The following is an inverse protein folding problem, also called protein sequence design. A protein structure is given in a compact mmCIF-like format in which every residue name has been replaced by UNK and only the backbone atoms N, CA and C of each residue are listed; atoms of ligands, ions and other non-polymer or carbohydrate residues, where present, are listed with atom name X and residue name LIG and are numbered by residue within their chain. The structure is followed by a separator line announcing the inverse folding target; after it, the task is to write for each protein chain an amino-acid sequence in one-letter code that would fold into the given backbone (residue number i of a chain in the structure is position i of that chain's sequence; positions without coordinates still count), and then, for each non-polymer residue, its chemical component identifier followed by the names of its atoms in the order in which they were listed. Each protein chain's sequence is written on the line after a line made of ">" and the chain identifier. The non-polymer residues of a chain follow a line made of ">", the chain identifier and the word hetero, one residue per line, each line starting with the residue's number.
data_IF_964806556411
#
_entry.id   IF_964806556411
#
_cell.length_a   1.000
_cell.length_b   1.000
_cell.length_c   1.000
_cell.angle_alpha   90.00
_cell.angle_beta   90.00
_cell.angle_gamma   90.00
#
_symmetry.space_group_name_H-M   'P 1'
#
loop_
_entity.id
_entity.type
_entity.pdbx_description
1 polymer ?
#
# COMPACT_ATOMS: atom_id res chain seq x y z
N UNK A 1 -2.74 -13.48 29.60
CA UNK A 1 -3.58 -11.77 29.41
C UNK A 1 -3.72 -12.02 28.73
N UNK A 2 -4.81 -11.02 28.16
CA UNK A 2 -5.74 -11.24 27.25
C UNK A 2 -5.17 -10.76 26.44
N UNK A 3 -5.72 -10.80 24.81
CA UNK A 3 -4.96 -10.85 23.44
C UNK A 3 -5.12 -8.84 22.96
N UNK A 4 -4.57 -8.43 22.61
CA UNK A 4 -4.87 -7.13 22.61
C UNK A 4 -5.87 -6.91 21.03
N UNK A 5 -6.95 -6.50 21.10
CA UNK A 5 -7.76 -6.37 19.65
C UNK A 5 -7.16 -5.45 18.43
N UNK A 6 -7.12 -6.26 17.46
CA UNK A 6 -6.57 -4.95 16.52
C UNK A 6 -7.75 -5.13 15.54
N UNK A 7 -8.23 -4.06 14.78
CA UNK A 7 -9.53 -3.49 14.02
C UNK A 7 -8.24 -3.17 12.40
N UNK A 8 -8.76 -4.53 11.16
CA UNK A 8 -8.27 -3.80 10.15
C UNK A 8 -9.40 -3.13 9.44
N UNK A 9 -8.93 -2.06 8.81
CA UNK A 9 -9.96 -1.38 7.95
C UNK A 9 -9.49 -1.81 6.59
N UNK A 10 -10.59 -1.98 5.52
CA UNK A 10 -10.47 -2.61 3.99
C UNK A 10 -10.28 -4.38 4.05
N UNK A 11 -10.20 -4.89 4.87
CA UNK A 11 -10.02 -6.13 5.07
C UNK A 11 -10.31 -6.99 4.04
N UNK A 12 -11.43 -6.89 2.96
CA UNK A 12 -11.62 -7.39 2.14
C UNK A 12 -10.95 -7.14 0.86
N UNK A 13 -10.26 -5.93 0.69
CA UNK A 13 -8.97 -5.46 0.09
C UNK A 13 -7.64 -6.36 -0.52
N UNK A 14 -6.98 -6.42 -1.22
CA UNK A 14 -6.01 -6.69 -0.99
C UNK A 14 -5.02 -5.93 -0.14
N UNK A 15 -4.39 -5.01 0.18
CA UNK A 15 -4.18 -4.94 1.49
C UNK A 15 -4.36 -5.35 2.96
N UNK A 16 -5.71 -4.84 3.58
CA UNK A 16 -5.89 -5.42 3.93
C UNK A 16 -6.07 -7.10 4.46
N UNK A 17 -6.64 -7.57 3.26
CA UNK A 17 -6.25 -8.94 3.35
C UNK A 17 -4.94 -9.66 4.00
N UNK A 18 -3.73 -9.37 3.41
CA UNK A 18 -2.88 -9.45 3.67
C UNK A 18 -2.42 -8.70 5.28
N UNK A 19 -2.70 -7.99 5.76
CA UNK A 19 -2.85 -7.79 7.09
C UNK A 19 -2.95 -8.35 7.99
N UNK A 20 -4.79 -8.40 7.72
CA UNK A 20 -5.39 -9.75 8.01
C UNK A 20 -4.77 -11.39 8.93
N UNK A 21 -4.54 -11.69 7.28
CA UNK A 21 -3.41 -13.09 7.66
C UNK A 21 -2.06 -12.80 8.41
N UNK A 22 -1.73 -11.66 8.31
CA UNK A 22 -0.68 -11.86 8.91
C UNK A 22 -0.62 -11.56 10.45
N UNK A 23 -1.23 -10.79 10.45
CA UNK A 23 -1.64 -10.54 12.17
C UNK A 23 -2.63 -12.28 12.98
N UNK A 24 -3.06 -13.09 12.18
CA UNK A 24 -3.54 -13.72 12.69
C UNK A 24 -2.81 -15.12 12.34
N UNK A 25 -1.70 -14.93 11.63
CA UNK A 25 -0.70 -16.46 11.74
C UNK A 25 0.45 -16.13 12.73
N UNK A 26 0.55 -14.68 13.13
CA UNK A 26 1.31 -14.28 14.38
C UNK A 26 0.78 -14.77 15.49
N UNK A 27 -0.57 -14.59 15.89
CA UNK A 27 -0.95 -15.21 16.97
C UNK A 27 -1.12 -14.32 18.02
N UNK A 28 -0.20 -12.97 18.29
CA UNK A 28 -0.64 -12.45 19.30
C UNK A 28 -1.89 -11.84 19.58
N UNK A 29 -2.40 -11.42 18.43
CA UNK A 29 -3.68 -10.26 18.39
C UNK A 29 -5.00 -11.31 18.26
N UNK A 30 -6.09 -10.80 18.91
CA UNK A 30 -7.18 -10.75 18.03
C UNK A 30 -7.37 -9.69 16.87
N UNK A 31 -7.84 -10.40 15.93
CA UNK A 31 -8.12 -9.95 14.84
C UNK A 31 -9.68 -9.63 14.85
N UNK A 32 -10.02 -8.35 14.12
CA UNK A 32 -11.51 -7.74 13.67
C UNK A 32 -11.46 -7.21 12.60
N UNK A 33 -11.85 -7.76 11.45
CA UNK A 33 -12.34 -6.66 10.08
C UNK A 33 -13.10 -6.26 9.90
N UNK A 34 -13.51 -5.55 9.36
CA UNK A 34 -13.93 -4.23 9.02
C UNK A 34 -14.17 -4.13 7.45
N UNK A 35 -16.14 -4.75 7.26
CA UNK A 35 -16.19 -4.42 6.13
C UNK A 35 -17.71 -3.81 5.66
N UNK A 36 -18.18 -3.46 4.54
CA UNK A 36 -19.87 -2.83 4.20
C UNK A 36 -20.42 -4.23 4.02
N UNK A 37 -19.65 -4.85 4.23
CA UNK A 37 -20.66 -6.48 3.81
C UNK A 37 -20.17 -7.46 4.51
N UNK A 38 -20.65 -8.25 5.83
CA UNK A 38 -20.16 -9.02 6.95
C UNK A 38 -20.54 -10.44 6.28
N UNK A 39 -21.61 -10.91 5.82
CA UNK A 39 -21.84 -12.05 5.70
C UNK A 39 -21.37 -12.41 4.46
N UNK A 40 -20.71 -11.64 3.47
CA UNK A 40 -19.75 -12.18 2.30
C UNK A 40 -18.45 -12.18 3.10
N UNK A 41 -18.25 -12.07 4.30
CA UNK A 41 -16.76 -11.75 4.62
C UNK A 41 -16.61 -13.52 4.83
N UNK A 42 -15.56 -13.59 4.32
CA UNK A 42 -14.82 -15.26 4.27
C UNK A 42 -12.96 -15.11 4.45
N UNK A 43 -12.65 -13.90 4.90
CA UNK A 43 -11.28 -13.75 5.29
C UNK A 43 -11.19 -14.63 6.84
N UNK A 44 -9.82 -15.06 7.45
CA UNK A 44 -9.32 -15.30 8.19
C UNK A 44 -9.34 -14.69 9.79
N UNK A 45 -10.14 -13.47 9.79
CA UNK A 45 -9.74 -12.63 11.17
C UNK A 45 -10.94 -13.25 12.27
N UNK A 46 -10.91 -12.85 13.10
CA UNK A 46 -11.43 -13.85 14.47
C UNK A 46 -12.93 -13.39 14.65
N UNK A 47 -13.46 -11.91 13.97
CA UNK A 47 -14.31 -11.48 14.09
C UNK A 47 -14.59 -10.30 13.05
N UNK A 48 -15.93 -10.53 12.54
CA UNK A 48 -15.97 -9.34 11.34
C UNK A 48 -17.11 -8.73 11.46
N UNK A 49 -16.86 -7.48 11.99
CA UNK A 49 -18.00 -6.14 11.69
C UNK A 49 -18.12 -5.03 10.70
N UNK A 50 -19.60 -4.69 10.84
CA UNK A 50 -19.71 -3.78 9.63
C UNK A 50 -18.89 -2.22 10.28
N UNK A 51 -18.57 -1.76 9.18
CA UNK A 51 -18.24 -0.24 9.06
C UNK A 51 -17.84 0.03 7.72
N UNK A 52 -18.08 1.66 7.86
CA UNK A 52 -17.85 1.80 6.73
C UNK A 52 -17.05 3.66 6.93
N UNK A 53 -16.26 4.03 5.68
CA UNK A 53 -15.24 4.69 6.23
C UNK A 53 -16.10 6.43 6.04
N UNK A 54 -16.97 6.16 5.57
CA UNK A 54 -17.87 7.55 5.54
C UNK A 54 -19.18 7.42 6.06
N UNK A 55 -19.42 6.91 7.11
CA UNK A 55 -19.92 6.93 8.41
C UNK A 55 -19.19 6.26 9.99
N UNK A 56 -19.08 7.37 10.06
CA UNK A 56 -18.51 7.77 11.71
C UNK A 56 -19.05 7.03 12.80
N UNK A 57 -20.65 6.76 12.96
CA UNK A 57 -20.86 5.83 13.59
C UNK A 57 -20.80 4.75 14.12
N UNK A 58 -20.36 4.47 12.39
CA UNK A 58 -20.11 2.60 12.61
C UNK A 58 -18.78 2.33 12.75
N UNK A 59 -17.57 3.34 12.63
CA UNK A 59 -16.28 3.04 12.98
C UNK A 59 -16.31 3.38 13.87
N UNK A 60 -17.12 4.15 14.91
CA UNK A 60 -17.06 4.23 16.62
C UNK A 60 -17.58 2.83 16.92
N UNK A 61 -18.46 2.38 16.34
CA UNK A 61 -19.00 0.95 16.65
C UNK A 61 -17.99 -0.11 16.59
N UNK A 62 -17.53 -0.07 15.24
CA UNK A 62 -16.53 -1.00 15.11
C UNK A 62 -15.21 -1.00 15.77
N UNK A 63 -14.92 -0.30 16.34
CA UNK A 63 -13.87 0.41 17.26
C UNK A 63 -13.67 0.30 18.18
N UNK A 64 -14.62 0.12 19.13
CA UNK A 64 -15.19 0.15 20.66
C UNK A 64 -14.00 -1.05 21.13
N UNK A 65 -13.19 -0.79 22.38
CA UNK A 65 -12.15 -1.93 23.19
C UNK A 65 -11.41 -2.36 22.02
N UNK A 66 -10.89 -1.99 21.08
CA UNK A 66 -10.02 -2.19 20.17
C UNK A 66 -8.34 -1.37 20.94
N UNK A 67 -7.71 -1.69 21.02
CA UNK A 67 -6.03 -1.46 21.11
C UNK A 67 -5.52 -0.42 20.01
N UNK A 68 -5.65 -1.44 18.73
CA UNK A 68 -4.80 -0.69 17.20
C UNK A 68 -6.04 -1.22 16.20
N UNK A 69 -5.48 0.24 15.20
CA UNK A 69 -6.29 -0.24 14.35
C UNK A 69 -5.24 0.26 12.72
N UNK A 70 -5.11 -0.68 11.76
CA UNK A 70 -4.87 -0.14 10.49
C UNK A 70 -5.61 0.14 9.59
N UNK A 71 -5.54 1.13 9.13
CA UNK A 71 -7.19 2.29 7.86
C UNK A 71 -6.17 2.44 6.43
N UNK A 72 -6.55 1.83 5.30
CA UNK A 72 -6.66 2.20 4.12
C UNK A 72 -7.86 2.45 3.67
N UNK A 73 -7.55 3.70 2.49
CA UNK A 73 -8.29 3.95 1.90
C UNK A 73 -8.25 3.53 0.40
N UNK A 74 -9.48 3.70 -0.56
CA UNK A 74 -9.13 3.06 -2.05
C UNK A 74 -9.52 4.58 -2.84
N UNK A 75 -8.61 5.23 -3.55
CA UNK A 75 -8.22 6.54 -4.68
C UNK A 75 -9.32 6.33 -5.46
N UNK A 76 -8.95 4.72 -5.99
CA UNK A 76 -10.03 4.52 -7.32
C UNK A 76 -10.93 3.80 -7.38
N UNK A 77 -11.65 3.55 -6.11
CA UNK A 77 -13.08 3.45 -6.19
C UNK A 77 -13.92 4.99 -6.09
N UNK A 78 -13.02 6.12 -6.23
CA UNK A 78 -13.88 7.50 -5.85
C UNK A 78 -13.59 8.42 -4.45
N UNK A 79 -12.83 7.62 -3.46
CA UNK A 79 -13.36 7.56 -2.58
C UNK A 79 -12.34 9.51 -1.77
N UNK A 80 -13.30 10.25 -1.36
CA UNK A 80 -12.59 11.53 -0.61
C UNK A 80 -11.74 10.68 0.66
N UNK A 81 -10.15 10.49 0.17
CA UNK A 81 -9.22 9.80 1.24
C UNK A 81 -9.30 10.96 2.80
N UNK A 82 -9.50 12.07 2.21
CA UNK A 82 -8.90 12.70 3.25
C UNK A 82 -10.31 13.07 4.07
N UNK A 83 -11.88 12.97 3.81
CA UNK A 83 -12.82 13.12 4.59
C UNK A 83 -12.99 11.55 5.33
N UNK A 84 -12.46 10.50 5.26
CA UNK A 84 -12.21 9.15 5.27
C UNK A 84 -11.20 8.90 6.05
N UNK A 85 -10.24 9.38 6.02
CA UNK A 85 -9.17 9.25 7.10
C UNK A 85 -9.72 10.16 8.33
N UNK A 86 -10.23 11.56 8.29
CA UNK A 86 -10.70 12.53 9.34
C UNK A 86 -11.60 11.38 10.32
N UNK A 87 -12.06 10.47 9.62
CA UNK A 87 -13.71 9.87 10.40
C UNK A 87 -12.73 9.06 10.98
N UNK A 88 -12.04 8.01 10.57
CA UNK A 88 -11.29 7.09 11.08
C UNK A 88 -10.49 7.44 12.24
N UNK A 89 -9.79 8.72 12.55
CA UNK A 89 -9.03 9.27 13.05
C UNK A 89 -10.22 9.95 14.40
N UNK A 90 -11.37 10.28 13.74
CA UNK A 90 -12.25 10.91 14.83
C UNK A 90 -12.86 9.52 15.66
N UNK A 91 -13.13 8.70 15.29
CA UNK A 91 -13.78 7.30 15.53
C UNK A 91 -12.75 6.62 16.61
N UNK A 92 -11.12 6.59 15.88
CA UNK A 92 -9.85 6.04 17.13
C UNK A 92 -10.08 6.75 18.52
N UNK A 93 -9.91 8.31 18.15
CA UNK A 93 -9.87 8.88 19.88
C UNK A 93 -11.03 8.85 20.61
N UNK A 94 -12.16 8.93 19.91
CA UNK A 94 -13.30 8.51 20.32
C UNK A 94 -13.41 7.05 21.29
N UNK A 95 -12.99 6.23 20.86
CA UNK A 95 -13.24 4.42 21.53
C UNK A 95 -11.71 4.59 22.16
N UNK A 96 -10.76 5.17 22.39
CA UNK A 96 -9.56 5.10 22.92
C UNK A 96 -8.38 4.75 22.08
N UNK A 97 -8.34 4.19 20.91
CA UNK A 97 -7.33 3.71 20.22
C UNK A 97 -5.97 4.08 20.48
N UNK A 98 -4.79 3.30 20.75
CA UNK A 98 -4.04 3.27 21.39
C UNK A 98 -2.74 3.42 19.95
N UNK A 99 -2.71 2.90 19.47
CA UNK A 99 -1.94 2.63 18.13
C UNK A 99 -2.99 2.96 17.19
N UNK A 100 -2.97 3.80 15.85
CA UNK A 100 -2.84 4.05 14.97
C UNK A 100 -2.05 4.12 13.25
N UNK A 101 -2.37 3.13 12.61
CA UNK A 101 -1.34 2.90 11.58
C UNK A 101 -1.99 2.73 10.48
N UNK A 102 -1.70 4.14 9.56
CA UNK A 102 -2.42 4.78 8.67
C UNK A 102 -1.24 3.81 6.70
N UNK A 103 -2.03 3.69 6.41
CA UNK A 103 -1.31 2.98 4.79
C UNK A 103 -1.33 4.29 3.96
N UNK A 104 -0.25 5.14 3.74
CA UNK A 104 0.14 6.04 2.91
C UNK A 104 1.54 5.66 1.93
N UNK A 105 1.52 6.80 1.05
CA UNK A 105 2.30 7.16 -0.09
C UNK A 105 3.18 8.18 -0.37
N UNK A 106 4.02 8.34 -0.75
CA UNK A 106 5.43 9.01 -0.62
C UNK A 106 4.71 10.46 -0.72
N UNK A 107 4.96 11.74 -0.28
CA UNK A 107 4.36 13.21 -0.77
C UNK A 107 5.05 13.40 -1.74
N UNK A 108 4.27 13.13 -2.74
CA UNK A 108 5.04 13.78 -4.09
C UNK A 108 4.92 15.30 -4.40
N UNK A 109 3.89 16.17 -3.73
CA UNK A 109 4.13 17.37 -3.71
C UNK A 109 5.04 18.15 -3.27
N UNK A 110 5.31 17.50 -1.90
CA UNK A 110 6.47 17.68 -0.95
C UNK A 110 8.13 17.75 -1.42
N UNK A 111 8.23 16.32 -2.01
CA UNK A 111 9.43 15.96 -2.81
C UNK A 111 9.84 16.77 -3.80
N UNK A 112 8.83 16.85 -5.00
CA UNK A 112 8.85 17.55 -6.08
C UNK A 112 9.03 19.04 -6.05
N UNK A 113 8.73 19.98 -4.76
CA UNK A 113 8.70 21.23 -4.56
C UNK A 113 7.60 21.74 -5.19
N UNK A 114 6.32 20.88 -5.43
CA UNK A 114 5.09 21.34 -6.01
C UNK A 114 5.09 21.02 -7.37
N UNK A 115 6.22 20.49 -8.22
CA UNK A 115 6.03 20.73 -9.28
C UNK A 115 5.21 19.49 -10.30
N UNK A 116 5.10 18.69 -9.24
CA UNK A 116 3.98 17.52 -9.62
C UNK A 116 3.20 17.04 -8.80
N UNK A 117 1.91 16.81 -9.05
CA UNK A 117 0.85 16.59 -8.26
C UNK A 117 -0.03 15.22 -8.97
N UNK A 118 -0.40 14.55 -8.21
CA UNK A 118 -0.29 12.85 -7.97
C UNK A 118 -1.65 12.89 -6.76
N UNK A 119 -2.33 12.87 -7.50
CA UNK A 119 -3.69 12.81 -6.39
C UNK A 119 -3.97 11.91 -5.50
N UNK A 120 -3.74 10.61 -5.72
CA UNK A 120 -3.30 9.18 -5.13
C UNK A 120 -2.83 9.16 -4.55
N UNK A 121 -1.12 9.94 -4.47
CA UNK A 121 -0.26 10.07 -3.55
C UNK A 121 -0.88 10.85 -2.37
N UNK A 122 -0.91 12.31 -3.15
CA UNK A 122 -0.76 13.60 -2.08
C UNK A 122 -1.85 13.53 -1.51
N UNK A 123 -2.95 12.47 -1.59
CA UNK A 123 -4.70 12.51 -0.73
C UNK A 123 -4.11 11.95 0.66
N UNK A 124 -3.06 10.96 0.27
CA UNK A 124 -3.45 10.22 1.25
C UNK A 124 -2.32 10.62 2.34
N UNK A 125 -1.18 11.40 1.78
CA UNK A 125 0.18 12.14 2.39
C UNK A 125 -0.48 13.22 3.07
N UNK A 126 -1.67 14.32 2.67
CA UNK A 126 -2.14 14.95 3.73
C UNK A 126 -3.14 14.51 4.82
N UNK A 127 -2.66 13.00 4.48
CA UNK A 127 -3.85 12.60 6.22
C UNK A 127 -2.43 12.32 7.05
N UNK A 128 -1.27 12.21 6.91
CA UNK A 128 -0.55 11.72 7.46
C UNK A 128 -0.05 12.59 8.14
N UNK A 129 -0.60 14.20 8.46
CA UNK A 129 -0.24 15.64 9.21
C UNK A 129 -1.45 15.46 10.03
N UNK A 130 -2.57 15.06 9.77
CA UNK A 130 -4.15 15.01 10.27
C UNK A 130 -3.73 13.50 11.64
N UNK A 131 -3.11 12.64 10.93
CA UNK A 131 -2.58 11.49 11.93
C UNK A 131 -1.68 11.69 13.25
N UNK A 132 -0.59 13.10 12.69
CA UNK A 132 0.26 13.15 13.48
C UNK A 132 -0.37 14.25 14.61
N UNK A 133 -0.97 15.11 14.28
CA UNK A 133 -1.32 15.84 15.06
C UNK A 133 -2.46 15.23 15.83
N UNK A 134 -3.29 14.20 15.99
CA UNK A 134 -4.57 13.36 16.48
C UNK A 134 -4.42 13.43 17.98
N UNK A 135 -2.95 13.55 18.57
CA UNK A 135 -2.76 12.57 20.05
C UNK A 135 -2.76 11.19 20.04
N UNK A 136 -2.79 10.56 19.14
CA UNK A 136 -2.18 9.09 19.49
C UNK A 136 -1.27 8.93 20.16
N UNK A 137 -1.37 7.58 20.83
CA UNK A 137 -0.17 7.35 22.14
C UNK A 137 0.95 6.43 21.19
N UNK A 138 0.64 6.10 20.31
CA UNK A 138 1.28 5.54 18.89
C UNK A 138 0.66 6.05 17.93
N UNK A 139 1.74 6.37 16.46
CA UNK A 139 1.18 6.22 15.18
C UNK A 139 2.52 5.93 14.09
N UNK A 140 1.78 5.11 13.39
CA UNK A 140 2.72 4.63 12.17
C UNK A 140 2.21 4.97 11.04
N UNK A 141 2.95 5.23 10.11
CA UNK A 141 2.83 5.51 8.97
C UNK A 141 3.64 4.06 7.67
N UNK A 142 2.70 3.50 6.58
CA UNK A 142 3.16 2.51 6.09
C UNK A 142 2.87 2.75 4.73
N UNK A 143 4.23 2.71 4.00
CA UNK A 143 3.71 3.69 2.61
C UNK A 143 4.26 2.43 1.98
N UNK A 144 2.84 1.99 0.48
CA UNK A 144 2.73 1.09 -0.39
C UNK A 144 3.92 1.13 -1.66
N UNK A 145 4.53 -0.19 -1.89
CA UNK A 145 5.55 -0.05 -3.27
C UNK A 145 4.51 -0.39 -4.11
N UNK A 146 5.05 -0.21 -5.57
CA UNK A 146 4.30 -0.69 -6.97
C UNK A 146 4.17 -2.11 -6.49
N UNK A 147 3.34 -2.92 -6.01
CA UNK A 147 2.96 -4.47 -6.16
C UNK A 147 3.33 -4.94 -6.65
N UNK A 148 3.60 -6.36 -6.70
CA UNK A 148 4.47 -7.42 -8.01
C UNK A 148 3.12 -7.96 -9.21
N UNK A 149 1.62 -7.78 -8.08
CA UNK A 149 0.17 -8.07 -8.33
C UNK A 149 -0.54 -7.10 -9.78
N UNK A 150 0.37 -5.77 -9.81
CA UNK A 150 0.17 -4.95 -10.39
C UNK A 150 0.36 -5.53 -12.19
N UNK A 151 1.99 -6.11 -12.01
CA UNK A 151 2.44 -6.59 -13.50
C UNK A 151 1.16 -7.64 -13.76
N UNK A 152 0.58 -8.52 -13.31
CA UNK A 152 -0.82 -9.44 -13.74
C UNK A 152 -2.09 -8.80 -13.28
N UNK A 153 -2.42 -7.95 -13.04
CA UNK A 153 -3.44 -6.89 -13.00
C UNK A 153 -3.31 -6.05 -13.84
N UNK A 154 -3.63 -4.95 -13.16
CA UNK A 154 -3.83 -3.32 -13.96
C UNK A 154 -3.18 -2.84 -14.83
N UNK A 155 -1.71 -3.41 -14.77
CA UNK A 155 -0.87 -2.94 -16.05
C UNK A 155 0.06 -4.82 -16.49
N UNK A 156 -1.31 -5.84 -16.70
CA UNK A 156 -0.71 -6.73 -17.30
C UNK A 156 0.07 -6.59 -18.10
N UNK A 157 0.59 -7.55 -19.29
CA UNK A 157 1.06 -7.37 -20.46
C UNK A 157 0.05 -7.15 -21.41
N UNK A 158 0.03 -6.67 -22.87
CA UNK A 158 -1.27 -6.65 -23.66
C UNK A 158 -0.44 -7.33 -24.95
N UNK A 159 -0.99 -7.73 -26.17
CA UNK A 159 -1.10 -7.86 -27.31
C UNK A 159 -0.68 -6.63 -27.91
N UNK A 160 -0.17 -6.46 -28.77
CA UNK A 160 0.64 -5.21 -29.10
C UNK A 160 0.40 -5.98 -31.37
N UNK A 161 0.02 -4.21 -31.74
CA UNK A 161 0.07 -4.28 -33.29
C UNK A 161 0.93 -5.11 -33.95
N UNK A 162 2.37 -5.73 -33.64
CA UNK A 162 3.25 -6.07 -34.02
C UNK A 162 3.13 -7.61 -33.68
N UNK A 163 2.37 -8.44 -33.02
CA UNK A 163 1.77 -9.53 -32.50
C UNK A 163 3.00 -9.76 -31.33
N UNK A 164 3.82 -9.16 -30.88
CA UNK A 164 4.12 -9.52 -29.65
C UNK A 164 3.03 -8.89 -28.40
N UNK A 165 3.38 -9.71 -27.24
CA UNK A 165 2.99 -9.59 -25.82
C UNK A 165 3.94 -8.27 -25.14
N UNK A 166 3.22 -7.14 -24.67
CA UNK A 166 4.22 -7.13 -23.49
C UNK A 166 3.63 -5.19 -23.03
N UNK A 167 4.50 -4.32 -22.47
CA UNK A 167 4.12 -3.27 -22.15
C UNK A 167 4.53 -1.94 -23.03
N UNK A 168 3.66 -1.34 -22.76
CA UNK A 168 3.73 0.39 -23.49
C UNK A 168 3.47 1.44 -22.95
N UNK A 169 4.83 1.91 -22.43
CA UNK A 169 4.44 2.59 -20.88
C UNK A 169 6.03 4.11 -21.59
N UNK A 170 5.52 4.98 -20.90
CA UNK A 170 6.34 6.48 -20.52
C UNK A 170 7.19 6.33 -19.78
N UNK A 171 8.12 5.37 -19.33
CA UNK A 171 9.14 5.50 -18.80
C UNK A 171 10.52 4.70 -19.61
N UNK A 172 11.52 4.77 -19.09
CA UNK A 172 12.63 4.22 -19.16
C UNK A 172 13.34 2.83 -19.07
N UNK A 173 13.00 1.97 -19.74
CA UNK A 173 12.78 0.51 -19.03
C UNK A 173 14.43 0.26 -18.67
N UNK A 174 15.19 1.32 -18.82
CA UNK A 174 16.81 0.85 -18.09
C UNK A 174 16.90 1.62 -17.12
N UNK A 175 16.28 2.19 -16.13
CA UNK A 175 16.10 2.74 -15.10
C UNK A 175 15.54 2.23 -14.16
N UNK A 176 16.61 2.17 -12.70
CA UNK A 176 15.95 1.25 -11.32
C UNK A 176 15.44 2.24 -10.60
N UNK A 177 14.17 2.55 -10.81
CA UNK A 177 13.49 3.57 -10.43
C UNK A 177 12.34 3.54 -9.53
N UNK A 178 11.74 1.86 -9.43
CA UNK A 178 10.40 0.96 -9.10
C UNK A 178 10.58 0.31 -7.63
N UNK A 179 10.35 0.80 -6.84
CA UNK A 179 10.24 0.02 -5.60
C UNK A 179 9.44 -0.74 -5.33
N UNK A 180 9.58 -1.99 -5.30
CA UNK A 180 8.28 -2.93 -5.79
C UNK A 180 8.37 -4.14 -4.43
N UNK A 181 7.37 -4.76 -3.93
CA UNK A 181 7.02 -5.89 -3.29
C UNK A 181 6.00 -6.38 -3.93
N UNK A 182 5.68 -8.14 -2.89
CA UNK A 182 4.23 -8.60 -2.84
C UNK A 182 3.01 -7.83 -2.01
N UNK A 183 2.80 -7.38 -2.48
CA UNK A 183 0.97 -7.08 -1.11
C UNK A 183 1.18 -7.55 -0.08
N UNK A 184 1.25 -8.83 0.18
CA UNK A 184 1.16 -9.47 1.11
C UNK A 184 2.37 -9.18 2.14
N UNK A 185 3.40 -8.85 1.79
CA UNK A 185 4.44 -8.06 2.83
C UNK A 185 4.26 -6.76 3.32
N UNK A 186 3.52 -6.21 3.14
CA UNK A 186 2.62 -5.07 3.56
C UNK A 186 2.10 -5.67 5.47
N UNK A 187 1.48 -6.57 5.37
CA UNK A 187 0.83 -7.12 6.05
C UNK A 187 2.09 -7.90 7.59
N UNK A 188 2.74 -8.08 6.85
CA UNK A 188 4.17 -8.18 8.06
C UNK A 188 4.88 -7.34 8.48
N UNK A 189 4.85 -6.46 8.14
CA UNK A 189 5.19 -4.78 8.50
C UNK A 189 4.44 -4.37 9.57
N UNK A 190 3.14 -4.78 8.99
CA UNK A 190 1.78 -3.84 10.23
C UNK A 190 1.95 -4.69 10.51
N UNK A 191 2.00 -6.01 10.99
CA UNK A 191 2.16 -7.02 11.96
C UNK A 191 2.93 -6.55 12.67
N UNK A 192 4.19 -6.17 12.41
CA UNK A 192 5.80 -5.82 13.38
C UNK A 192 5.44 -4.75 13.91
N UNK A 193 4.79 -3.40 13.07
CA UNK A 193 4.78 -2.60 13.75
C UNK A 193 3.95 -2.54 14.83
N UNK A 194 2.83 -3.32 14.84
CA UNK A 194 2.08 -3.25 16.08
C UNK A 194 2.39 -4.25 16.80
N UNK A 195 3.33 -5.00 17.34
CA UNK A 195 4.83 -6.24 17.97
C UNK A 195 5.54 -4.78 18.58
N UNK A 196 6.18 -4.07 17.94
CA UNK A 196 7.22 -2.98 18.44
C UNK A 196 6.05 -1.42 18.47
N UNK A 197 5.67 -1.34 19.18
CA UNK A 197 5.08 0.11 19.39
C UNK A 197 5.98 1.08 19.69
N UNK A 198 6.49 0.69 20.40
CA UNK A 198 8.11 1.76 21.21
C UNK A 198 8.91 2.08 20.35
N UNK A 199 9.30 1.17 19.25
CA UNK A 199 10.27 1.07 18.00
C UNK A 199 9.45 2.54 16.98
N UNK A 200 8.44 2.50 16.70
CA UNK A 200 7.72 2.63 15.49
C UNK A 200 6.45 3.82 15.25
N UNK A 201 6.15 3.91 16.71
CA UNK A 201 4.37 4.40 17.13
C UNK A 201 5.17 5.85 16.97
N UNK A 202 5.87 5.81 16.88
CA UNK A 202 6.37 7.86 17.14
C UNK A 202 6.10 8.60 15.95
N UNK A 203 5.56 8.24 15.00
CA UNK A 203 5.43 8.69 13.35
C UNK A 203 6.36 8.35 12.75
N UNK A 204 7.16 7.04 12.73
CA UNK A 204 8.12 6.61 11.23
C UNK A 204 7.42 6.36 10.65
N UNK A 205 7.98 6.17 9.77
CA UNK A 205 7.47 5.87 7.98
C UNK A 205 8.23 4.42 7.74
N UNK A 206 7.25 3.24 7.60
CA UNK A 206 7.82 2.47 7.23
C UNK A 206 7.77 1.92 5.69
N UNK A 207 8.79 1.85 4.75
CA UNK A 207 8.42 2.15 3.16
C UNK A 207 9.09 0.55 2.83
N UNK A 208 7.53 -0.42 2.53
CA UNK A 208 7.21 -1.53 1.93
C UNK A 208 8.42 -1.32 0.59
N UNK A 209 9.67 -2.27 0.35
CA UNK A 209 9.99 -2.55 -0.57
C UNK A 209 11.11 -3.55 -0.61
N UNK A 210 11.04 -4.59 -1.12
CA UNK A 210 11.97 -5.99 -1.84
C UNK A 210 13.01 -5.61 -2.43
N UNK A 211 12.49 -5.08 -3.10
CA UNK A 211 13.41 -4.34 -4.77
C UNK A 211 13.51 -3.76 -5.27
N UNK A 212 14.74 -2.96 -5.62
CA UNK A 212 14.69 -1.51 -6.26
C UNK A 212 14.62 -2.26 -8.45
N UNK A 213 13.99 -1.89 -9.13
CA UNK A 213 13.86 -2.49 -10.30
C UNK A 213 13.27 -1.43 -11.39
N UNK A 214 13.96 -2.19 -12.39
CA UNK A 214 14.14 -1.18 -13.84
C UNK A 214 13.07 -2.00 -14.32
N UNK A 215 12.45 -1.83 -15.93
CA UNK A 215 11.63 -2.67 -16.50
C UNK A 215 12.16 -3.68 -17.13
N UNK A 216 13.78 -3.54 -17.02
CA UNK A 216 14.61 -4.37 -17.65
C UNK A 216 14.61 -5.78 -16.50
N UNK A 217 14.31 -5.38 -15.46
CA UNK A 217 14.69 -6.42 -14.57
C UNK A 217 13.94 -7.38 -14.70
N UNK A 218 12.65 -6.59 -14.67
CA UNK A 218 10.53 -7.33 -15.29
C UNK A 218 11.00 -7.90 -15.78
N UNK A 219 11.84 -7.77 -17.04
CA UNK A 219 11.19 -8.45 -18.49
C UNK A 219 12.25 -9.75 -18.56
N UNK A 220 13.34 -9.61 -17.49
CA UNK A 220 14.58 -10.65 -17.32
C UNK A 220 13.72 -11.55 -16.21
N UNK A 221 13.03 -11.00 -15.52
CA UNK A 221 12.44 -11.97 -14.37
C UNK A 221 11.15 -12.57 -15.20
N UNK A 222 10.54 -12.11 -16.09
CA UNK A 222 9.11 -13.21 -16.56
C UNK A 222 10.14 -14.16 -17.37
N UNK A 223 11.23 -13.67 -17.91
CA UNK A 223 11.76 -14.70 -19.03
C UNK A 223 12.66 -15.60 -18.38
N UNK A 224 13.03 -15.56 -16.95
CA UNK A 224 13.37 -16.85 -15.95
C UNK A 224 12.58 -18.05 -16.02
N UNK A 225 11.34 -17.22 -15.81
CA UNK A 225 10.09 -18.36 -15.74
C UNK A 225 9.15 -18.51 -17.56
N UNK A 226 10.16 -18.69 -18.18
CA UNK A 226 9.55 -18.74 -19.86
C UNK A 226 8.42 -18.04 -20.39
N UNK A 227 8.23 -16.69 -19.35
CA UNK A 227 7.22 -15.69 -20.28
C UNK A 227 8.42 -14.74 -21.13
N UNK A 228 8.20 -14.67 -22.32
CA UNK A 228 8.80 -13.84 -22.82
C UNK A 228 8.10 -12.49 -22.95
N UNK A 229 8.35 -11.36 -22.74
CA UNK A 229 7.28 -10.21 -23.29
C UNK A 229 7.92 -9.04 -24.21
N UNK A 230 7.58 -7.72 -24.57
CA UNK A 230 8.32 -7.19 -24.83
C UNK A 230 7.95 -5.65 -24.29
N UNK A 231 8.91 -4.91 -24.41
CA UNK A 231 8.64 -3.43 -23.96
C UNK A 231 8.67 -2.27 -25.06
N UNK A 232 7.86 -1.16 -24.96
CA UNK A 232 7.93 -0.33 -25.95
C UNK A 232 7.87 1.10 -25.06
N UNK A 233 8.59 2.15 -25.15
CA UNK A 233 8.94 3.45 -24.74
C UNK A 233 7.74 4.31 -25.50
N UNK A 234 7.59 5.06 -25.10
CA UNK A 234 6.41 5.79 -25.43
C UNK A 234 6.35 7.54 -25.24
N UNK A 235 6.75 8.62 -25.87
CA UNK A 235 6.35 10.17 -25.27
C UNK A 235 5.40 10.04 -24.17
N UNK A 236 5.30 10.57 -23.14
CA UNK A 236 4.18 10.81 -22.12
C UNK A 236 2.68 11.28 -22.82
N UNK A 237 3.48 12.50 -23.46
CA UNK A 237 2.20 13.06 -24.05
C UNK A 237 1.31 12.23 -25.08
N UNK A 238 2.33 11.03 -25.92
CA UNK A 238 0.88 10.19 -26.50
C UNK A 238 0.62 9.10 -25.76
N UNK A 239 1.32 8.34 -24.35
CA UNK A 239 0.67 8.18 -23.69
C UNK A 239 -0.94 8.37 -22.91
N UNK A 240 -0.73 9.80 -22.79
CA UNK A 240 -1.39 10.19 -21.68
C UNK A 240 -2.77 10.34 -22.65
N UNK A 241 -3.01 9.86 -24.15
CA UNK A 241 -3.92 9.95 -25.19
C UNK A 241 -4.41 8.37 -25.46
N UNK A 242 -3.87 7.39 -24.38
CA UNK A 242 -4.32 6.06 -24.86
C UNK A 242 -5.64 5.56 -24.08
N UNK A 243 -5.99 6.11 -22.80
CA UNK A 243 -7.09 5.51 -21.94
C UNK A 243 -7.56 7.21 -20.78
N UNK A 244 -8.82 6.98 -20.70
CA UNK A 244 -8.65 8.01 -19.41
C UNK A 244 -8.44 7.78 -18.07
N UNK A 245 -7.63 8.51 -17.71
CA UNK A 245 -6.62 8.71 -16.58
C UNK A 245 -4.93 8.39 -17.05
N UNK A 246 -5.10 8.17 -17.84
CA UNK A 246 -3.71 7.58 -19.04
C UNK A 246 -3.01 9.02 -18.59
N UNK A 247 -3.05 9.96 -18.34
CA UNK A 247 -1.94 11.13 -17.95
C UNK A 247 -1.82 11.27 -16.30
N UNK A 248 -2.46 10.71 -15.39
CA UNK A 248 -2.10 10.36 -14.04
C UNK A 248 -0.90 9.41 -13.83
N UNK A 249 -1.23 8.57 -14.81
CA UNK A 249 -0.75 7.24 -14.73
C UNK A 249 1.09 7.44 -15.52
N UNK A 250 0.72 8.49 -16.62
CA UNK A 250 2.06 9.32 -17.39
C UNK A 250 2.72 10.44 -16.46
N UNK A 251 2.23 11.22 -15.57
CA UNK A 251 2.86 11.57 -14.43
C UNK A 251 3.38 11.31 -13.15
N UNK A 252 2.75 9.59 -13.15
CA UNK A 252 3.45 9.13 -12.23
C UNK A 252 4.82 7.94 -12.58
N UNK A 253 4.89 8.05 -14.07
CA UNK A 253 6.34 7.05 -14.13
C UNK A 253 6.96 8.54 -14.27
N UNK A 254 7.05 9.51 -14.61
CA UNK A 254 7.53 10.98 -14.46
C UNK A 254 8.35 10.93 -12.86
N UNK A 255 7.96 10.83 -12.16
CA UNK A 255 7.40 11.10 -10.71
C UNK A 255 8.37 10.11 -10.52
N UNK A 256 8.57 9.28 -11.34
CA UNK A 256 9.70 7.34 -10.74
C UNK A 256 10.66 8.03 -11.03
N UNK A 257 10.91 8.63 -12.64
CA UNK A 257 12.43 8.77 -13.23
C UNK A 257 13.29 9.78 -12.59
N UNK A 258 12.67 10.50 -11.84
CA UNK A 258 12.88 11.83 -11.13
C UNK A 258 13.49 11.83 -9.89
N UNK A 259 12.70 11.24 -8.76
CA UNK A 259 12.48 10.84 -7.37
C UNK A 259 12.84 9.64 -7.09
N UNK A 260 12.11 8.61 -7.99
CA UNK A 260 12.41 6.87 -7.68
C UNK A 260 11.26 6.99 -6.60
N UNK A 261 10.45 6.05 -6.99
CA UNK A 261 9.05 5.79 -6.11
C UNK A 261 8.94 6.26 -5.30
N UNK A 262 9.68 5.36 -3.66
CA UNK A 262 9.37 5.98 -2.22
C UNK A 262 10.22 7.56 -2.39
N UNK A 263 10.68 7.91 -2.84
CA UNK A 263 11.24 8.88 -2.61
C UNK A 263 12.82 9.10 -2.64
N UNK A 264 13.85 10.44 -2.98
CA UNK A 264 15.14 10.37 -2.34
C UNK A 264 14.94 10.08 -0.99
N UNK A 265 16.41 9.33 -0.28
CA UNK A 265 16.50 9.23 0.83
C UNK A 265 15.56 8.34 1.58
N UNK A 266 14.69 7.37 1.21
CA UNK A 266 14.00 6.19 1.49
C UNK A 266 14.64 5.11 2.29
N UNK A 267 15.61 4.79 2.21
CA UNK A 267 16.49 3.83 2.34
C UNK A 267 16.43 3.21 3.87
N UNK A 268 16.86 4.61 4.76
CA UNK A 268 16.41 3.99 6.40
C UNK A 268 15.35 3.62 6.61
N UNK A 269 13.85 3.88 5.91
CA UNK A 269 12.85 3.78 5.98
C UNK A 269 12.30 2.46 5.53
N UNK A 270 13.09 1.96 4.64
CA UNK A 270 12.90 0.47 3.91
C UNK A 270 13.61 -0.27 5.15
N UNK A 271 14.76 0.09 5.12
CA UNK A 271 15.41 -0.75 6.39
C UNK A 271 14.61 -1.16 7.32
N UNK A 272 14.22 -0.09 8.11
CA UNK A 272 13.16 -0.18 9.26
C UNK A 272 11.82 -0.74 9.12
N UNK A 273 11.65 -0.91 7.80
CA UNK A 273 10.65 -1.86 7.67
C UNK A 273 10.86 -3.38 7.56
N UNK A 274 11.83 -3.53 6.87
CA UNK A 274 12.32 -4.64 6.83
C UNK A 274 13.01 -5.53 8.31
N UNK A 275 13.49 -4.25 8.89
CA UNK A 275 13.59 -5.08 10.63
C UNK A 275 12.90 -5.26 11.23
N UNK A 276 11.21 -4.74 11.11
CA UNK A 276 10.44 -4.89 12.24
C UNK A 276 9.37 -5.99 11.34
N UNK A 277 9.49 -6.47 10.44
CA UNK A 277 8.66 -6.95 9.18
C UNK A 277 8.67 -8.26 10.26
N UNK A 278 7.69 -9.33 10.34
CA UNK A 278 7.71 -10.48 11.16
C UNK A 278 8.24 -11.66 10.14
N UNK A 279 8.60 -12.11 8.97
CA UNK A 279 9.62 -12.42 8.37
C UNK A 279 9.87 -11.74 7.15
N UNK A 280 10.77 -12.14 6.23
CA UNK A 280 11.64 -12.22 5.05
C UNK A 280 10.34 -11.45 4.06
N UNK A 281 10.72 -10.46 3.26
CA UNK A 281 9.66 -10.54 1.96
C UNK A 281 10.16 -11.16 0.72
N UNK A 282 9.22 -11.74 -0.15
CA UNK A 282 9.41 -12.75 -1.33
C UNK A 282 10.41 -11.80 -2.72
N UNK A 283 11.09 -12.33 -3.18
CA UNK A 283 11.86 -11.60 -4.37
C UNK A 283 10.62 -11.92 -5.52
N UNK A 284 10.59 -10.79 -6.57
CA UNK A 284 9.93 -10.58 -7.87
C UNK A 284 10.12 -12.17 -8.32
N UNK A 285 11.50 -12.76 -8.59
CA UNK A 285 11.20 -14.30 -8.88
C UNK A 285 10.67 -15.44 -8.38
N UNK A 286 10.65 -15.18 -6.92
CA UNK A 286 10.33 -16.20 -6.48
C UNK A 286 8.46 -16.26 -6.25
N UNK A 287 8.03 -14.80 -6.46
CA UNK A 287 6.53 -14.91 -6.38
C UNK A 287 5.91 -15.00 -7.97
N UNK A 288 6.89 -14.88 -9.03
CA UNK A 288 6.45 -14.99 -10.44
C UNK A 288 6.56 -16.41 -10.39
N UNK A 289 7.21 -17.11 -9.58
CA UNK A 289 7.24 -18.90 -9.78
C UNK A 289 5.71 -19.15 -9.08
N UNK A 290 5.27 -18.64 -7.89
CA UNK A 290 4.17 -19.35 -7.12
C UNK A 290 2.98 -18.90 -7.85
N UNK A 291 2.99 -17.38 -8.84
CA UNK A 291 1.75 -17.45 -9.47
C UNK A 291 1.67 -17.16 -10.88
N UNK A 292 2.10 -18.35 -11.45
CA UNK A 292 2.11 -18.46 -12.84
C UNK A 292 2.10 -19.43 -13.09
#
# INVERSE_FOLDING_TARGET
>A
MEKKTIVVIGATGSQGKGVVNALVNEGSFNVRAITRNTEKYSGKAHEALYGDLNDLQSLKNSFKNAYGVFVVTNFWEGADEIAQGKNAIEAGKKTGIQHFIWSTLPNVESISNGELDLPHFTGKAKVDNLVRSAGFKYYTFVQAPFYFQNLIGMLAPQPKEDGTTGWTLPIDPTKKVIHMSDINDLGKVVAGAFLQPEKVGNGSYLSLATELNSFNDILKAFKAIGKEYSFTQVPAELFSTFFKGAKEVAETFRYFERYIYMGPNSEPQIELAKEIATSEFISLREWLKQNN
#
